data_IF_688235353838
#
_entry.id   IF_688235353838
#
_cell.length_a   1.000
_cell.length_b   1.000
_cell.length_c   1.000
_cell.angle_alpha   90.00
_cell.angle_beta   90.00
_cell.angle_gamma   90.00
#
_symmetry.space_group_name_H-M   'P 1'
#
loop_
_entity.id
_entity.type
_entity.pdbx_description
1 polymer ?
#
# COMPACT_ATOMS: atom_id res chain seq x y z
N UNK A 1 29.75 32.57 78.22
CA UNK A 1 29.93 32.68 77.08
C UNK A 1 28.46 32.25 76.37
N UNK A 2 27.97 33.41 75.55
CA UNK A 2 26.63 33.31 74.99
C UNK A 2 26.33 31.97 74.52
N UNK A 3 25.41 31.34 73.95
CA UNK A 3 25.05 30.31 73.18
C UNK A 3 25.14 30.68 72.15
N UNK A 4 25.83 29.89 71.60
CA UNK A 4 26.08 29.83 69.83
C UNK A 4 25.39 28.19 69.18
N UNK A 5 24.16 29.01 68.25
CA UNK A 5 23.93 27.82 67.12
C UNK A 5 25.08 27.38 66.40
N UNK A 6 24.94 25.85 66.04
CA UNK A 6 25.80 25.34 65.87
C UNK A 6 25.27 24.30 64.73
N UNK A 7 25.32 25.09 62.88
CA UNK A 7 24.69 24.14 61.72
C UNK A 7 25.61 23.16 61.07
N UNK A 8 25.19 21.97 60.79
CA UNK A 8 26.37 20.87 60.24
C UNK A 8 27.76 20.63 60.41
N UNK A 9 27.92 20.89 61.92
CA UNK A 9 29.19 19.80 63.01
C UNK A 9 28.97 18.79 62.83
N UNK A 10 30.67 18.58 62.34
CA UNK A 10 31.05 17.61 62.49
C UNK A 10 31.42 16.86 63.93
N UNK A 11 31.10 15.79 64.27
CA UNK A 11 31.62 15.39 65.78
C UNK A 11 33.17 14.61 65.69
N UNK A 12 33.84 14.79 66.31
CA UNK A 12 35.30 14.48 66.03
C UNK A 12 35.70 13.03 66.58
N UNK A 13 34.77 12.15 66.92
CA UNK A 13 34.66 10.56 66.95
C UNK A 13 33.29 9.97 66.40
N UNK A 14 33.18 10.03 65.30
CA UNK A 14 32.34 9.65 64.40
C UNK A 14 31.97 7.63 64.87
N UNK A 15 31.00 7.58 65.29
CA UNK A 15 31.02 5.93 64.66
C UNK A 15 30.53 5.63 63.39
N UNK A 16 31.13 4.41 63.10
CA UNK A 16 30.79 4.06 61.56
C UNK A 16 29.08 3.78 61.58
N UNK A 17 28.07 4.03 61.09
CA UNK A 17 26.64 4.02 61.09
C UNK A 17 26.33 2.82 60.20
N UNK A 18 25.26 1.98 60.50
CA UNK A 18 24.84 0.74 59.39
C UNK A 18 24.02 1.69 58.53
N UNK A 19 24.05 1.26 57.15
CA UNK A 19 22.83 1.74 56.05
C UNK A 19 21.89 0.74 56.13
N UNK A 20 20.44 1.35 56.27
CA UNK A 20 19.14 1.04 56.96
C UNK A 20 18.65 0.83 57.75
N UNK A 21 19.79 1.23 59.06
CA UNK A 21 19.30 1.06 60.47
C UNK A 21 18.84 2.86 60.89
N UNK A 22 17.66 2.35 61.91
CA UNK A 22 17.39 3.34 62.67
C UNK A 22 17.98 3.68 63.67
N UNK A 23 18.38 4.89 64.35
CA UNK A 23 19.04 5.53 65.60
C UNK A 23 18.32 5.89 65.97
N UNK A 24 18.52 6.34 67.32
CA UNK A 24 18.09 7.42 67.94
C UNK A 24 19.13 8.39 68.60
N UNK A 25 19.02 9.94 68.29
CA UNK A 25 20.21 10.50 68.84
C UNK A 25 20.14 10.74 69.78
N UNK A 26 20.89 10.71 71.01
CA UNK A 26 20.87 11.33 72.47
C UNK A 26 22.19 12.42 72.70
N UNK A 27 21.67 14.11 73.10
CA UNK A 27 22.77 14.94 73.47
C UNK A 27 22.93 14.94 74.85
N UNK A 28 23.89 14.80 75.68
CA UNK A 28 24.32 15.15 76.72
C UNK A 28 25.46 16.35 77.06
N UNK A 29 24.94 17.67 77.61
CA UNK A 29 26.15 18.33 78.14
C UNK A 29 25.72 18.66 79.69
N UNK A 30 27.50 19.31 79.63
CA UNK A 30 27.52 19.73 81.37
C UNK A 30 27.74 20.93 81.12
N UNK A 31 27.59 21.82 81.97
CA UNK A 31 28.74 22.78 81.80
C UNK A 31 29.47 23.06 82.57
N UNK A 32 30.37 24.52 83.16
CA UNK A 32 31.99 24.26 83.55
C UNK A 32 31.51 24.60 84.78
N UNK A 33 30.10 24.78 85.81
CA UNK A 33 30.03 24.55 86.96
C UNK A 33 29.37 22.93 87.74
N UNK A 34 29.58 21.90 86.64
CA UNK A 34 29.37 20.60 86.45
C UNK A 34 27.72 20.37 86.51
N UNK A 35 27.12 21.33 86.34
CA UNK A 35 25.32 21.16 85.80
C UNK A 35 25.65 20.23 84.97
N UNK A 36 24.57 18.90 84.43
CA UNK A 36 24.41 18.28 83.55
C UNK A 36 22.58 19.00 83.22
N UNK A 37 22.77 18.89 81.72
CA UNK A 37 21.71 18.79 80.98
C UNK A 37 20.93 17.19 80.96
N UNK A 38 19.33 17.34 81.08
CA UNK A 38 18.71 16.16 80.68
C UNK A 38 19.11 15.23 79.15
N UNK A 39 18.74 14.09 79.14
CA UNK A 39 18.76 13.33 78.37
C UNK A 39 18.15 14.24 77.10
N UNK A 40 18.21 15.06 75.65
CA UNK A 40 17.76 15.33 74.85
C UNK A 40 18.16 14.14 73.74
N UNK A 41 16.67 13.82 73.13
CA UNK A 41 16.51 12.80 72.07
C UNK A 41 15.87 12.97 70.99
N UNK A 42 16.33 12.70 69.90
CA UNK A 42 15.85 12.77 68.77
C UNK A 42 15.45 11.50 68.33
N UNK A 43 14.66 10.76 68.20
CA UNK A 43 14.04 9.36 67.95
C UNK A 43 14.39 9.37 66.69
N UNK A 44 14.28 7.64 66.05
CA UNK A 44 13.73 7.54 64.59
C UNK A 44 14.21 7.67 63.65
N UNK A 45 15.60 8.18 63.82
CA UNK A 45 16.78 8.70 62.35
C UNK A 45 17.26 7.46 61.85
N UNK A 46 16.60 7.25 60.34
CA UNK A 46 16.84 6.35 59.53
C UNK A 46 18.44 6.49 58.91
N UNK A 47 19.16 6.16 58.91
CA UNK A 47 20.54 6.47 58.03
C UNK A 47 20.54 5.56 57.05
N UNK A 48 20.62 6.05 55.75
CA UNK A 48 20.45 6.10 54.54
C UNK A 48 21.78 6.38 53.60
N UNK A 49 22.29 5.69 52.88
CA UNK A 49 23.05 5.51 52.06
C UNK A 49 22.67 5.36 50.26
N UNK A 50 22.28 4.05 50.96
CA UNK A 50 21.56 3.50 49.34
C UNK A 50 21.11 4.70 49.06
N UNK A 51 21.34 4.15 47.15
CA UNK A 51 21.08 5.11 45.99
C UNK A 51 19.84 4.71 45.46
N UNK A 52 18.78 5.52 45.07
CA UNK A 52 17.62 4.92 44.57
C UNK A 52 17.96 4.13 43.06
N UNK A 53 17.40 3.18 42.56
CA UNK A 53 17.25 2.91 41.01
C UNK A 53 16.17 3.03 40.07
N UNK A 54 16.55 3.63 39.43
CA UNK A 54 15.06 3.93 38.36
C UNK A 54 15.63 2.76 37.06
N UNK A 55 14.57 2.31 36.65
CA UNK A 55 14.57 1.59 34.98
C UNK A 55 13.01 2.31 34.48
N UNK A 56 13.14 2.79 33.11
CA UNK A 56 12.00 2.94 32.51
C UNK A 56 12.09 1.79 31.40
N UNK A 57 10.91 1.03 31.57
CA UNK A 57 10.52 0.15 30.54
C UNK A 57 9.96 0.21 29.39
N UNK A 58 9.02 1.24 29.66
CA UNK A 58 8.71 1.36 28.15
C UNK A 58 8.18 3.11 28.12
N UNK A 59 8.32 3.86 27.38
CA UNK A 59 9.07 3.44 25.89
C UNK A 59 10.28 2.85 25.80
N UNK A 60 10.94 1.95 24.97
CA UNK A 60 12.23 1.20 24.89
C UNK A 60 13.08 2.36 23.71
N UNK A 61 14.39 2.13 24.00
CA UNK A 61 15.24 2.97 22.85
C UNK A 61 14.73 2.23 21.37
N UNK A 62 14.87 3.69 20.84
CA UNK A 62 14.44 3.84 18.79
C UNK A 62 13.20 3.18 18.92
N UNK A 63 11.95 3.02 19.94
CA UNK A 63 10.82 3.04 19.85
C UNK A 63 9.63 3.90 18.99
N UNK A 64 8.89 3.54 18.12
CA UNK A 64 7.95 4.07 17.69
C UNK A 64 6.57 4.65 18.44
N UNK A 65 6.07 5.78 19.08
CA UNK A 65 4.79 6.18 20.18
C UNK A 65 4.09 6.81 19.44
N UNK A 66 2.67 6.35 20.17
CA UNK A 66 1.40 7.13 19.65
C UNK A 66 0.61 7.61 20.74
N UNK A 67 1.23 7.59 22.06
CA UNK A 67 0.97 7.74 23.80
C UNK A 67 1.94 8.58 24.00
N UNK A 68 1.27 8.81 25.21
CA UNK A 68 2.37 9.72 26.55
C UNK A 68 2.49 9.15 27.45
N UNK A 69 2.35 7.63 27.66
CA UNK A 69 2.23 6.61 29.18
C UNK A 69 3.73 6.25 29.12
N UNK A 70 4.01 6.60 30.34
CA UNK A 70 5.59 5.88 30.75
C UNK A 70 5.14 4.71 31.54
N UNK A 71 5.92 3.47 31.57
CA UNK A 71 6.10 2.64 32.17
C UNK A 71 7.26 2.00 33.04
N UNK A 72 7.45 2.54 34.20
CA UNK A 72 8.91 2.47 35.22
C UNK A 72 8.90 1.57 36.52
N UNK A 73 10.22 1.71 36.89
CA UNK A 73 10.40 0.77 37.99
C UNK A 73 11.17 1.50 38.95
N UNK A 74 10.57 1.83 40.10
CA UNK A 74 11.47 2.34 41.25
C UNK A 74 12.30 1.51 42.80
N UNK A 75 13.10 1.22 43.00
CA UNK A 75 13.79 0.19 44.13
C UNK A 75 13.31 0.93 45.76
N UNK A 76 13.18 2.24 45.70
CA UNK A 76 12.53 2.23 47.37
C UNK A 76 12.28 3.79 47.32
N UNK A 77 11.37 4.35 48.20
CA UNK A 77 10.32 5.32 48.34
C UNK A 77 11.82 6.38 47.25
N UNK A 78 10.69 7.73 47.07
CA UNK A 78 11.74 8.52 46.45
C UNK A 78 10.50 10.18 47.42
N UNK A 79 11.52 11.21 47.65
CA UNK A 79 10.93 12.34 48.16
C UNK A 79 11.00 12.94 46.83
N UNK A 80 11.66 13.22 45.94
CA UNK A 80 11.47 13.51 44.55
C UNK A 80 11.47 12.75 43.42
N UNK A 81 11.03 12.80 42.00
CA UNK A 81 11.38 11.92 40.84
C UNK A 81 10.86 13.58 39.45
N UNK A 82 11.63 12.81 38.71
CA UNK A 82 10.70 13.63 37.38
C UNK A 82 11.26 12.65 36.27
N UNK A 83 10.43 12.88 35.27
CA UNK A 83 10.90 12.44 33.90
C UNK A 83 10.65 13.46 33.39
N UNK A 84 11.90 13.30 32.04
CA UNK A 84 11.99 14.44 30.90
C UNK A 84 12.06 13.97 30.21
N UNK A 85 11.03 14.62 28.73
CA UNK A 85 11.12 14.63 27.75
C UNK A 85 12.06 15.58 26.75
N UNK A 86 13.51 15.21 26.02
CA UNK A 86 14.51 16.05 25.82
C UNK A 86 14.15 16.03 24.03
N UNK A 87 13.85 17.04 23.21
CA UNK A 87 13.64 17.10 21.59
C UNK A 87 15.01 16.50 21.03
N UNK A 88 15.47 15.73 20.47
CA UNK A 88 16.98 15.92 19.77
C UNK A 88 16.73 16.79 18.44
N UNK A 89 15.87 17.54 18.53
CA UNK A 89 15.79 19.05 17.60
C UNK A 89 14.77 19.61 18.59
N UNK A 90 15.47 20.70 19.19
CA UNK A 90 14.65 22.00 19.63
C UNK A 90 14.12 22.97 19.19
N UNK A 91 14.30 23.02 17.83
CA UNK A 91 13.82 23.82 16.46
C UNK A 91 12.39 23.49 16.19
N UNK A 92 12.16 21.85 15.98
CA UNK A 92 10.72 21.54 16.18
C UNK A 92 10.02 21.53 17.57
N UNK A 93 10.87 21.26 18.39
CA UNK A 93 9.68 21.75 19.97
C UNK A 93 10.33 22.34 20.96
N UNK A 94 10.08 24.12 20.61
CA UNK A 94 10.45 25.01 20.83
C UNK A 94 9.95 25.39 23.03
N UNK A 95 9.41 23.85 23.39
CA UNK A 95 8.99 23.86 24.91
C UNK A 95 9.61 22.85 25.42
N UNK A 96 10.61 22.28 24.76
CA UNK A 96 11.63 20.63 25.10
C UNK A 96 12.84 21.66 25.97
N UNK A 97 13.70 21.20 27.10
CA UNK A 97 13.18 20.08 27.63
C UNK A 97 11.87 20.30 28.36
N UNK A 98 10.80 18.89 28.94
CA UNK A 98 9.62 19.11 28.88
C UNK A 98 9.88 18.34 30.54
N UNK A 99 9.88 18.85 31.53
CA UNK A 99 10.09 18.41 32.69
C UNK A 99 8.70 18.00 33.52
N UNK A 100 8.38 16.41 33.84
CA UNK A 100 7.70 16.18 34.57
C UNK A 100 7.63 15.58 36.03
N UNK A 101 6.86 15.90 37.09
CA UNK A 101 7.10 15.62 38.51
C UNK A 101 6.71 14.27 38.51
N UNK A 102 7.00 12.97 38.35
CA UNK A 102 5.92 12.03 39.07
C UNK A 102 5.22 11.94 40.02
N UNK A 103 3.74 11.27 40.14
CA UNK A 103 3.10 11.87 40.72
C UNK A 103 3.26 11.38 42.77
N UNK A 104 2.90 11.99 43.62
CA UNK A 104 3.14 11.34 44.59
C UNK A 104 3.08 9.90 45.29
N UNK A 105 2.12 9.26 44.72
CA UNK A 105 1.34 8.30 44.83
C UNK A 105 2.07 7.11 43.92
N UNK A 106 3.05 7.37 42.96
CA UNK A 106 3.70 6.45 42.66
C UNK A 106 5.60 7.01 42.61
N UNK A 107 6.10 7.86 44.09
CA UNK A 107 7.10 7.68 44.42
C UNK A 107 7.02 6.59 45.33
N UNK A 108 6.09 4.97 45.60
CA UNK A 108 7.32 4.38 46.38
C UNK A 108 7.84 3.33 45.59
N UNK A 109 8.44 2.26 46.56
CA UNK A 109 9.21 1.22 45.43
C UNK A 109 7.71 0.48 45.00
N UNK A 110 8.30 0.13 43.46
CA UNK A 110 7.47 -0.63 42.79
C UNK A 110 7.40 -0.51 41.37
N UNK A 111 6.50 -1.02 40.47
CA UNK A 111 6.47 -1.17 39.08
C UNK A 111 5.24 -0.57 38.49
N UNK A 112 5.09 0.19 38.09
CA UNK A 112 4.32 1.09 37.10
C UNK A 112 3.97 0.91 35.84
N UNK A 113 2.86 0.57 35.61
CA UNK A 113 2.37 0.60 34.21
C UNK A 113 1.86 1.74 33.00
N UNK A 114 1.96 2.04 32.24
CA UNK A 114 1.07 2.83 31.29
C UNK A 114 0.69 3.91 32.15
N UNK A 115 1.55 4.81 32.95
CA UNK A 115 1.72 5.50 33.63
C UNK A 115 1.33 7.36 32.87
N UNK A 116 0.24 8.01 32.82
CA UNK A 116 0.12 8.98 32.44
C UNK A 116 0.53 10.22 33.50
N UNK A 117 1.41 10.78 33.17
CA UNK A 117 1.90 11.59 34.27
C UNK A 117 1.12 13.14 34.84
N UNK A 118 0.77 13.19 35.43
CA UNK A 118 0.43 15.16 36.07
C UNK A 118 0.68 15.47 35.56
N UNK A 119 0.31 16.62 34.54
CA UNK A 119 0.50 17.90 33.41
C UNK A 119 1.37 17.50 32.55
N UNK A 120 1.52 16.18 32.00
CA UNK A 120 1.85 15.58 30.65
C UNK A 120 1.38 16.64 29.53
N UNK A 121 2.23 17.85 29.29
CA UNK A 121 1.83 18.26 28.17
C UNK A 121 1.81 17.72 26.56
N UNK A 122 1.22 17.91 25.61
CA UNK A 122 1.18 17.00 24.26
C UNK A 122 2.72 17.42 23.64
N UNK A 123 3.01 16.25 23.44
CA UNK A 123 4.39 16.53 22.46
C UNK A 123 4.11 16.54 21.32
N UNK A 124 5.07 17.13 20.48
CA UNK A 124 5.26 17.52 19.06
C UNK A 124 5.44 16.06 18.05
N UNK A 125 4.00 15.71 17.00
CA UNK A 125 4.43 14.93 16.40
C UNK A 125 5.39 15.14 14.88
N UNK A 126 5.68 13.88 15.02
CA UNK A 126 6.82 13.52 14.31
C UNK A 126 8.02 14.27 14.97
N UNK A 127 8.11 14.52 15.93
CA UNK A 127 9.70 14.94 16.69
C UNK A 127 10.13 13.76 17.77
N UNK A 128 11.16 13.59 17.58
CA UNK A 128 12.64 12.48 18.47
C UNK A 128 12.66 12.73 19.67
N UNK A 129 12.38 11.99 20.68
CA UNK A 129 12.82 12.75 22.18
C UNK A 129 13.86 11.81 22.68
N UNK A 130 14.15 12.00 23.86
CA UNK A 130 14.91 11.53 25.01
C UNK A 130 13.97 11.36 25.97
N UNK A 131 14.24 10.60 26.74
CA UNK A 131 13.58 10.29 27.84
C UNK A 131 14.62 9.94 29.29
N UNK A 132 14.93 10.80 30.10
CA UNK A 132 15.16 10.85 31.35
C UNK A 132 14.47 10.57 32.60
N UNK A 133 14.60 9.51 33.55
CA UNK A 133 14.06 9.59 35.22
C UNK A 133 15.42 9.99 35.93
N UNK A 134 15.02 10.75 36.85
CA UNK A 134 16.02 10.90 37.63
C UNK A 134 15.16 10.91 38.47
N UNK A 135 15.88 11.01 40.32
CA UNK A 135 15.05 11.64 41.46
C UNK A 135 16.20 11.18 42.63
N UNK A 136 15.90 11.38 43.79
CA UNK A 136 16.12 11.53 44.74
C UNK A 136 15.21 10.34 45.95
N UNK A 137 15.73 10.02 47.04
CA UNK A 137 15.33 9.09 48.28
C UNK A 137 14.66 10.52 49.11
N UNK A 138 14.13 9.66 50.04
CA UNK A 138 14.19 10.58 51.60
C UNK A 138 14.84 11.08 52.20
N UNK A 139 15.98 10.60 52.34
CA UNK A 139 17.69 11.06 52.87
C UNK A 139 18.35 11.83 51.94
N UNK A 140 17.83 12.08 50.76
CA UNK A 140 18.56 12.95 49.61
C UNK A 140 19.75 12.49 49.03
N UNK A 141 19.45 10.94 48.79
CA UNK A 141 20.73 10.55 48.18
C UNK A 141 20.32 10.34 46.44
N UNK A 142 20.96 10.92 45.34
CA UNK A 142 20.71 10.89 44.12
C UNK A 142 20.79 9.77 43.50
N UNK A 143 19.45 9.54 42.71
CA UNK A 143 19.77 7.94 42.22
C UNK A 143 20.60 8.09 40.65
N UNK A 144 21.20 6.84 39.99
CA UNK A 144 21.65 7.19 38.76
C UNK A 144 20.31 7.21 38.18
N UNK A 145 20.49 8.15 37.05
CA UNK A 145 19.19 8.40 35.90
C UNK A 145 18.86 7.65 35.03
N UNK A 146 18.16 6.83 34.70
CA UNK A 146 17.66 5.57 33.73
C UNK A 146 17.52 6.77 33.01
N UNK A 147 17.88 6.16 31.36
CA UNK A 147 17.87 6.66 30.08
C UNK A 147 16.91 5.95 29.03
N UNK A 148 16.60 6.96 28.16
CA UNK A 148 15.67 6.34 26.91
C UNK A 148 16.05 7.20 25.29
N UNK A 149 16.36 6.81 24.49
CA UNK A 149 17.07 7.51 23.34
C UNK A 149 16.15 7.38 22.15
N UNK A 150 16.12 8.40 21.30
CA UNK A 150 15.68 8.22 19.99
C UNK A 150 14.24 7.41 20.17
N UNK A 151 13.16 8.31 21.04
CA UNK A 151 11.62 7.81 20.83
C UNK A 151 11.26 8.20 19.87
N UNK A 152 10.36 8.06 18.59
CA UNK A 152 9.89 8.21 18.21
C UNK A 152 8.26 8.76 18.24
N UNK A 153 8.18 9.98 18.48
CA UNK A 153 6.49 10.31 18.94
C UNK A 153 5.99 11.01 17.75
N UNK A 154 4.86 10.13 17.45
CA UNK A 154 3.93 9.90 16.26
C UNK A 154 2.54 9.40 16.09
N UNK A 155 1.67 10.66 15.73
CA UNK A 155 0.13 10.06 16.11
C UNK A 155 -0.59 10.53 15.03
N UNK A 156 -0.03 10.83 13.53
CA UNK A 156 -0.28 11.10 12.51
C UNK A 156 -1.03 9.66 11.95
N UNK A 157 -1.82 9.40 11.51
CA UNK A 157 -2.35 8.38 10.79
C UNK A 157 -1.38 8.27 9.02
N UNK A 158 -1.28 7.10 8.89
CA UNK A 158 -0.81 7.07 7.57
C UNK A 158 -1.89 7.71 6.38
N UNK A 159 -1.30 8.01 5.43
CA UNK A 159 -2.00 8.06 3.99
C UNK A 159 -1.77 7.54 3.03
N UNK A 160 -3.03 6.94 2.40
CA UNK A 160 -2.90 5.56 1.40
C UNK A 160 -3.87 6.79 0.06
N UNK A 161 -2.79 6.94 -0.81
CA UNK A 161 -3.38 6.96 -2.20
C UNK A 161 -3.57 6.29 -3.20
N UNK A 162 -4.74 5.72 -3.42
CA UNK A 162 -4.86 4.61 -4.84
C UNK A 162 -5.05 5.11 -5.86
N UNK A 163 -4.24 4.73 -6.84
CA UNK A 163 -4.36 5.75 -8.34
C UNK A 163 -4.81 4.42 -9.32
N UNK A 164 -4.13 3.02 -8.96
CA UNK A 164 -4.95 2.08 -10.34
C UNK A 164 -5.33 0.68 -9.45
N UNK A 165 -6.21 -0.07 -9.73
CA UNK A 165 -7.18 0.07 -10.79
C UNK A 165 -8.31 1.47 -10.57
N UNK A 166 -8.77 2.04 -11.51
CA UNK A 166 -9.98 2.91 -11.18
C UNK A 166 -11.15 1.96 -10.72
N UNK A 167 -12.27 3.04 -10.21
CA UNK A 167 -13.30 2.56 -9.85
C UNK A 167 -14.05 2.52 -11.20
N UNK A 168 -14.67 1.17 -11.60
CA UNK A 168 -16.12 0.49 -12.38
C UNK A 168 -14.97 0.18 -13.30
N UNK A 169 -13.94 -0.14 -13.51
CA UNK A 169 -13.00 -0.75 -14.54
C UNK A 169 -12.72 -1.96 -14.60
N UNK A 170 -12.46 -2.73 -15.83
CA UNK A 170 -11.67 -4.24 -16.29
C UNK A 170 -10.66 -4.38 -15.94
N UNK A 171 -9.63 -5.21 -15.37
CA UNK A 171 -8.53 -5.39 -15.31
C UNK A 171 -8.01 -7.11 -15.67
N UNK A 172 -7.33 -7.25 -16.69
CA UNK A 172 -6.55 -8.43 -17.09
C UNK A 172 -5.33 -8.70 -15.87
N UNK A 173 -5.28 -8.00 -15.31
CA UNK A 173 -3.77 -8.07 -14.12
C UNK A 173 -4.22 -7.92 -13.29
N UNK A 174 -3.61 -8.25 -11.67
CA UNK A 174 -4.04 -7.71 -10.39
C UNK A 174 -3.37 -6.92 -9.93
N UNK A 175 -2.42 -5.89 -10.13
CA UNK A 175 -1.31 -5.19 -10.18
C UNK A 175 -2.39 -3.99 -9.29
N UNK A 176 -1.87 -3.47 -8.55
CA UNK A 176 -2.16 -2.25 -7.43
C UNK A 176 -0.89 -0.80 -8.13
N UNK A 177 -1.24 0.34 -7.87
CA UNK A 177 -0.72 1.57 -7.80
C UNK A 177 -1.32 2.10 -6.75
N UNK A 178 -0.08 2.70 -5.72
CA UNK A 178 -0.61 3.15 -4.78
C UNK A 178 0.52 4.01 -4.09
N UNK A 179 0.27 5.23 -3.38
CA UNK A 179 1.20 5.98 -2.47
C UNK A 179 0.97 6.05 -1.12
N UNK A 180 2.53 5.77 -0.27
CA UNK A 180 2.60 5.97 1.51
C UNK A 180 3.06 6.65 1.34
N UNK A 181 2.32 7.76 2.64
CA UNK A 181 2.94 9.33 3.24
C UNK A 181 4.46 9.02 3.73
N UNK A 182 4.34 7.13 5.04
CA UNK A 182 5.19 6.96 5.37
C UNK A 182 5.64 5.47 5.47
N UNK A 183 6.88 5.19 5.85
CA UNK A 183 6.79 3.44 6.08
C UNK A 183 5.83 3.10 7.23
N UNK A 184 5.26 1.71 6.64
CA UNK A 184 4.51 0.98 7.72
C UNK A 184 5.01 -0.01 8.22
N UNK A 185 3.98 -0.08 9.21
CA UNK A 185 4.55 -1.50 10.21
C UNK A 185 3.77 -2.82 9.79
N UNK A 186 2.91 -2.43 9.12
CA UNK A 186 1.64 -3.53 8.22
C UNK A 186 0.91 -2.71 7.39
N UNK A 187 0.80 -3.83 6.60
CA UNK A 187 -0.34 -3.51 5.19
C UNK A 187 -0.68 -4.25 5.04
N UNK A 188 -2.41 -4.13 4.17
CA UNK A 188 -3.19 -5.78 3.44
C UNK A 188 -4.04 -4.80 2.46
N UNK A 189 -4.28 -5.66 1.10
CA UNK A 189 -4.87 -5.24 0.13
C UNK A 189 -5.84 -6.92 0.25
N UNK A 190 -6.77 -6.13 0.00
CA UNK A 190 -8.08 -7.28 0.18
C UNK A 190 -9.17 -7.45 -0.82
N UNK A 191 -9.55 -8.23 -1.73
CA UNK A 191 -10.35 -8.13 -2.47
C UNK A 191 -11.63 -8.79 -1.88
N UNK A 192 -13.11 -7.88 -2.02
CA UNK A 192 -14.11 -8.34 -1.75
C UNK A 192 -14.98 -9.06 -2.86
N UNK A 193 -15.19 -10.13 -3.13
CA UNK A 193 -16.03 -10.07 -4.05
C UNK A 193 -17.65 -9.39 -3.96
N UNK A 194 -17.76 -8.97 -5.52
CA UNK A 194 -19.01 -8.31 -5.20
C UNK A 194 -20.48 -9.50 -5.66
N UNK A 195 -21.34 -9.54 -5.22
CA UNK A 195 -22.75 -9.82 -5.81
C UNK A 195 -23.02 -11.63 -5.02
N UNK A 196 -21.52 -11.81 -4.09
CA UNK A 196 -21.64 -13.35 -3.66
C UNK A 196 -21.76 -13.54 -1.72
N UNK A 197 -22.35 -14.19 -1.43
CA UNK A 197 -22.76 -13.98 0.13
C UNK A 197 -21.92 -15.28 0.93
N UNK A 198 -20.91 -14.60 1.47
CA UNK A 198 -20.59 -15.62 2.61
C UNK A 198 -19.10 -16.30 2.22
N UNK A 199 -18.38 -15.32 1.07
CA UNK A 199 -16.68 -15.97 0.80
C UNK A 199 -15.87 -14.95 1.39
N UNK A 200 -14.88 -15.49 1.87
CA UNK A 200 -13.69 -14.63 2.19
C UNK A 200 -13.39 -13.89 1.74
N UNK A 201 -12.84 -12.50 2.06
CA UNK A 201 -12.04 -11.76 0.73
C UNK A 201 -10.53 -12.52 0.80
N UNK A 202 -9.99 -12.81 -1.11
CA UNK A 202 -8.93 -13.10 -1.07
C UNK A 202 -7.54 -11.77 -0.64
N UNK A 203 -7.15 -12.26 0.68
CA UNK A 203 -5.98 -10.67 1.64
C UNK A 203 -4.69 -11.43 0.81
N UNK A 204 -3.74 -9.94 0.78
CA UNK A 204 -2.63 -9.88 0.04
C UNK A 204 -1.94 -9.48 1.55
N UNK A 205 -1.29 -9.70 1.99
CA UNK A 205 0.13 -8.74 3.75
C UNK A 205 1.34 -8.51 2.71
N UNK A 206 1.19 -7.26 2.74
CA UNK A 206 2.55 -6.52 2.30
C UNK A 206 3.65 -6.71 2.54
N UNK A 207 5.05 -6.89 2.01
CA UNK A 207 6.07 -6.96 2.30
C UNK A 207 6.97 -6.57 2.08
N UNK A 208 8.40 -5.97 3.19
CA UNK A 208 9.49 -5.75 2.97
C UNK A 208 9.45 -4.19 1.69
N UNK A 209 9.31 -4.03 0.69
CA UNK A 209 9.61 -2.57 0.06
C UNK A 209 8.24 -2.15 -0.36
N UNK A 210 7.45 -3.51 -0.23
CA UNK A 210 5.51 -2.69 -0.35
C UNK A 210 5.15 -2.04 0.67
N UNK A 211 5.64 -1.72 1.83
CA UNK A 211 5.67 -1.14 3.36
C UNK A 211 6.15 -0.32 3.35
N UNK A 212 7.39 0.26 2.29
CA UNK A 212 8.32 1.80 2.70
C UNK A 212 7.56 2.71 1.93
N UNK A 213 7.47 4.28 2.40
CA UNK A 213 7.27 5.51 2.47
C UNK A 213 7.28 5.57 0.50
N UNK A 214 6.41 6.36 -0.41
CA UNK A 214 6.37 6.50 -1.53
C UNK A 214 5.55 6.20 -2.72
N UNK A 215 5.88 6.47 -4.22
CA UNK A 215 4.99 5.53 -4.58
C UNK A 215 5.20 3.98 -5.36
N UNK A 216 4.22 3.27 -5.01
CA UNK A 216 4.97 1.92 -5.61
C UNK A 216 3.36 1.95 -7.21
N UNK A 217 4.51 2.05 -8.49
CA UNK A 217 3.94 1.86 -9.44
C UNK A 217 4.00 0.54 -10.04
N UNK A 218 3.03 -0.06 -10.59
CA UNK A 218 2.87 -1.66 -11.07
C UNK A 218 3.14 -2.81 -10.50
N UNK A 219 3.00 -2.57 -9.38
CA UNK A 219 3.66 -3.25 -8.02
C UNK A 219 2.76 -4.63 -8.60
N UNK A 220 3.27 -5.89 -8.33
CA UNK A 220 2.90 -6.89 -8.40
C UNK A 220 3.53 -7.70 -7.22
N UNK A 221 2.23 -7.89 -6.21
CA UNK A 221 2.49 -8.14 -4.83
C UNK A 221 2.78 -9.23 -4.92
N UNK A 222 4.15 -9.96 -3.86
CA UNK A 222 5.17 -11.02 -4.04
C UNK A 222 4.14 -12.48 -3.56
N UNK A 223 3.03 -11.80 -3.04
CA UNK A 223 1.71 -13.09 -3.01
C UNK A 223 0.68 -12.97 -3.88
N UNK A 224 0.59 -14.61 -4.54
CA UNK A 224 -0.62 -14.42 -5.85
C UNK A 224 -1.75 -14.50 -5.22
N UNK A 225 -2.81 -13.71 -6.01
CA UNK A 225 -4.35 -13.37 -5.64
C UNK A 225 -4.80 -14.33 -6.46
N UNK A 226 -5.75 -15.58 -6.11
CA UNK A 226 -6.44 -15.92 -7.16
C UNK A 226 -7.69 -15.52 -7.01
N UNK A 227 -8.27 -14.75 -7.82
CA UNK A 227 -9.41 -14.13 -8.19
C UNK A 227 -10.26 -15.19 -9.49
N UNK A 228 -11.52 -14.85 -9.69
CA UNK A 228 -12.23 -15.70 -10.18
C UNK A 228 -12.57 -14.66 -11.33
N UNK A 229 -12.22 -15.29 -12.21
CA UNK A 229 -12.29 -14.58 -14.11
C UNK A 229 -14.10 -13.96 -14.34
N UNK A 230 -14.41 -12.84 -15.15
CA UNK A 230 -15.34 -12.51 -14.68
C UNK A 230 -16.05 -11.95 -13.59
N UNK A 231 -15.01 -11.96 -12.40
CA UNK A 231 -15.84 -11.37 -11.60
C UNK A 231 -15.49 -9.94 -10.95
N UNK A 232 -16.14 -9.25 -10.38
CA UNK A 232 -16.48 -8.05 -9.69
C UNK A 232 -16.34 -7.48 -8.31
N UNK A 233 -15.08 -7.09 -7.91
CA UNK A 233 -14.38 -6.91 -6.76
C UNK A 233 -14.33 -5.17 -6.41
N UNK A 234 -14.78 -5.12 -4.63
CA UNK A 234 -13.88 -4.20 -3.84
C UNK A 234 -12.76 -4.83 -3.09
N UNK A 235 -11.52 -3.57 -3.81
CA UNK A 235 -10.21 -3.35 -3.06
C UNK A 235 -10.09 -2.40 -1.72
N UNK A 236 -9.48 -3.15 -0.67
CA UNK A 236 -9.51 -2.54 0.35
C UNK A 236 -8.16 -2.64 0.83
N UNK A 237 -7.38 -1.21 1.36
CA UNK A 237 -6.37 -1.40 1.62
C UNK A 237 -6.13 -0.83 3.53
N UNK A 238 -6.23 -2.01 4.24
CA UNK A 238 -5.94 -1.72 5.69
C UNK A 238 -4.40 -1.84 6.12
N UNK A 239 -3.81 -0.92 6.86
CA UNK A 239 -2.56 -0.55 7.26
C UNK A 239 -2.30 -0.18 8.51
N UNK A 240 -1.11 0.27 9.28
CA UNK A 240 -0.42 1.14 10.26
C UNK A 240 0.66 1.31 10.33
N UNK A 241 0.91 2.80 10.77
CA UNK A 241 2.30 2.96 10.98
C UNK A 241 3.22 2.36 11.49
N UNK A 242 4.64 2.50 12.15
CA UNK A 242 5.14 2.32 12.88
C UNK A 242 5.11 2.55 14.49
N UNK A 243 3.84 3.71 14.60
CA UNK A 243 3.66 4.01 15.85
C UNK A 243 2.17 3.22 15.55
N UNK A 244 1.64 2.79 15.50
CA UNK A 244 0.53 2.03 15.22
C UNK A 244 -0.78 2.65 14.74
N UNK A 245 -0.63 4.14 14.43
CA UNK A 245 -1.98 4.36 13.95
C UNK A 245 -2.38 4.27 12.94
N UNK A 246 -3.68 4.11 12.49
CA UNK A 246 -4.49 3.21 11.56
C UNK A 246 -4.53 4.00 10.62
N UNK A 247 -4.65 3.49 9.06
CA UNK A 247 -5.16 4.34 8.34
C UNK A 247 -6.21 4.67 8.13
N UNK A 248 -6.82 5.61 7.22
CA UNK A 248 -7.65 5.80 6.38
C UNK A 248 -8.30 4.44 5.76
N UNK A 249 -8.78 3.46 5.98
CA UNK A 249 -9.20 2.34 4.77
C UNK A 249 -9.29 3.03 3.25
N UNK A 250 -8.04 2.97 2.57
CA UNK A 250 -8.29 2.92 0.99
C UNK A 250 -8.94 1.86 0.60
N UNK A 251 -10.10 2.30 -0.28
CA UNK A 251 -10.86 1.66 -1.51
C UNK A 251 -11.34 1.74 -2.51
N UNK A 252 -10.95 0.81 -3.58
CA UNK A 252 -11.66 1.00 -4.86
C UNK A 252 -12.74 0.17 -5.34
N UNK A 253 -13.95 0.58 -6.11
CA UNK A 253 -15.14 0.06 -5.99
C UNK A 253 -15.51 -0.44 -7.06
N UNK A 254 -15.94 -1.80 -7.51
CA UNK A 254 -16.08 -2.40 -8.85
C UNK A 254 -15.22 -2.31 -9.68
N UNK A 255 -14.07 -3.32 -9.48
CA UNK A 255 -13.36 -3.70 -10.37
C UNK A 255 -13.75 -5.05 -11.26
N UNK A 256 -13.74 -5.58 -12.22
CA UNK A 256 -13.91 -6.52 -13.08
C UNK A 256 -12.50 -6.80 -13.93
N UNK A 257 -12.42 -8.19 -12.82
CA UNK A 257 -11.05 -8.71 -13.33
C UNK A 257 -11.69 -10.25 -14.43
N UNK A 258 -11.07 -10.05 -15.68
CA UNK A 258 -11.32 -10.75 -16.68
C UNK A 258 -9.93 -11.07 -17.29
N UNK A 259 -9.58 -12.38 -17.00
CA UNK A 259 -7.97 -12.84 -18.06
C UNK A 259 -8.61 -14.01 -19.20
N UNK A 260 -9.70 -13.78 -19.55
CA UNK A 260 -9.82 -14.66 -20.58
C UNK A 260 -9.62 -14.01 -22.06
N UNK A 261 -8.95 -13.84 -22.88
CA UNK A 261 -8.80 -13.43 -24.57
C UNK A 261 -9.75 -13.78 -24.80
N UNK A 262 -10.77 -12.77 -25.88
CA UNK A 262 -11.45 -13.00 -26.97
C UNK A 262 -11.11 -13.56 -28.30
N UNK A 263 -12.26 -14.93 -28.47
CA UNK A 263 -12.07 -15.31 -29.51
C UNK A 263 -12.36 -14.41 -30.84
N UNK A 264 -12.15 -14.83 -31.93
CA UNK A 264 -12.29 -14.10 -33.28
C UNK A 264 -11.83 -14.94 -33.99
N UNK A 265 -13.72 -15.57 -35.25
CA UNK A 265 -13.16 -16.67 -36.00
C UNK A 265 -13.50 -15.59 -37.07
N UNK A 266 -13.09 -15.93 -38.39
CA UNK A 266 -13.28 -15.06 -39.48
C UNK A 266 -13.62 -16.22 -40.25
N UNK A 267 -15.29 -16.19 -41.25
CA UNK A 267 -15.42 -17.21 -42.25
C UNK A 267 -15.68 -17.40 -43.06
N UNK A 268 -15.70 -15.72 -43.47
CA UNK A 268 -15.74 -15.69 -45.51
C UNK A 268 -15.47 -13.92 -44.76
N UNK A 269 -14.11 -13.71 -45.80
CA UNK A 269 -13.90 -14.29 -46.74
C UNK A 269 -13.36 -16.14 -46.54
N UNK A 270 -12.93 -16.85 -47.62
CA UNK A 270 -12.12 -18.05 -47.12
C UNK A 270 -10.58 -17.79 -47.42
N UNK A 271 -9.64 -18.05 -47.27
CA UNK A 271 -8.43 -18.59 -47.80
C UNK A 271 -8.48 -18.62 -49.23
N UNK A 272 -7.68 -18.14 -50.14
CA UNK A 272 -7.64 -18.46 -51.23
C UNK A 272 -8.96 -18.03 -52.40
N UNK A 273 -10.12 -17.78 -51.48
CA UNK A 273 -11.41 -17.29 -52.27
C UNK A 273 -10.98 -16.37 -53.38
N UNK A 274 -11.92 -16.37 -54.39
CA UNK A 274 -12.34 -14.80 -55.10
C UNK A 274 -13.23 -14.19 -54.69
N UNK A 275 -13.48 -13.14 -54.52
CA UNK A 275 -14.66 -12.36 -53.86
C UNK A 275 -15.02 -10.66 -54.83
N UNK A 276 -16.13 -10.55 -55.08
CA UNK A 276 -16.61 -9.28 -56.06
C UNK A 276 -17.41 -8.25 -54.88
N UNK A 277 -16.89 -8.53 -53.71
CA UNK A 277 -17.35 -7.31 -52.51
C UNK A 277 -16.94 -7.16 -51.63
N UNK A 278 -16.57 -6.60 -50.49
CA UNK A 278 -15.99 -6.35 -48.96
C UNK A 278 -16.25 -7.13 -48.01
N UNK A 279 -17.64 -7.97 -47.84
CA UNK A 279 -18.48 -8.21 -47.15
C UNK A 279 -17.94 -9.46 -46.45
N UNK A 280 -17.78 -9.40 -44.57
CA UNK A 280 -17.32 -10.11 -43.82
C UNK A 280 -18.37 -11.13 -43.21
N UNK A 281 -18.02 -12.47 -43.10
CA UNK A 281 -18.74 -12.68 -41.81
C UNK A 281 -18.06 -13.66 -41.14
N UNK A 282 -17.79 -13.53 -39.43
CA UNK A 282 -17.08 -13.74 -38.42
C UNK A 282 -17.81 -13.98 -37.21
N UNK A 283 -17.44 -14.49 -36.59
CA UNK A 283 -17.81 -15.00 -35.10
C UNK A 283 -17.23 -14.27 -33.77
N UNK A 284 -17.39 -13.23 -33.24
CA UNK A 284 -17.00 -12.86 -31.92
C UNK A 284 -17.26 -13.65 -30.63
N UNK A 285 -16.68 -14.41 -29.50
CA UNK A 285 -16.85 -14.64 -28.51
C UNK A 285 -17.18 -13.91 -27.43
N UNK A 286 -16.87 -12.82 -27.15
CA UNK A 286 -17.13 -11.73 -26.38
C UNK A 286 -16.90 -10.22 -26.62
N UNK A 287 -17.69 -9.30 -25.87
CA UNK A 287 -17.36 -7.66 -26.32
C UNK A 287 -16.26 -7.02 -26.51
N UNK A 288 -15.42 -6.70 -28.22
CA UNK A 288 -14.35 -5.99 -28.11
C UNK A 288 -14.31 -4.34 -27.81
N UNK A 289 -13.60 -3.96 -27.18
CA UNK A 289 -13.45 -2.55 -26.97
C UNK A 289 -13.02 -1.47 -27.84
N UNK A 290 -12.17 -2.42 -28.81
CA UNK A 290 -11.27 -1.94 -29.73
C UNK A 290 -11.17 -3.23 -30.89
N UNK A 291 -11.84 -3.03 -31.91
CA UNK A 291 -10.64 -4.07 -33.14
C UNK A 291 -10.81 -3.14 -34.54
N UNK A 292 -9.88 -4.48 -34.91
CA UNK A 292 -9.93 -3.63 -36.55
C UNK A 292 -10.17 -4.68 -37.33
N UNK A 293 -10.43 -4.38 -38.57
CA UNK A 293 -10.62 -4.99 -39.86
C UNK A 293 -9.49 -4.72 -40.95
N UNK A 294 -8.43 -5.72 -41.50
CA UNK A 294 -7.20 -4.94 -42.25
C UNK A 294 -7.31 -6.04 -43.77
N UNK A 295 -7.45 -5.30 -44.48
CA UNK A 295 -7.20 -6.08 -46.07
C UNK A 295 -5.40 -5.56 -46.33
N UNK A 296 -4.77 -6.61 -46.19
CA UNK A 296 -3.09 -6.17 -46.74
C UNK A 296 -3.25 -6.78 -48.08
N UNK A 297 -2.57 -5.52 -48.73
CA UNK A 297 -1.86 -6.21 -50.35
C UNK A 297 -0.70 -7.16 -50.07
N UNK A 298 -1.05 -8.67 -50.93
CA UNK A 298 0.35 -9.80 -51.01
C UNK A 298 0.84 -9.82 -52.37
N UNK A 299 -0.36 -10.11 -53.66
CA UNK A 299 -0.14 -10.03 -55.34
C UNK A 299 -0.88 -9.40 -55.61
N UNK A 300 -0.51 -9.57 -57.38
CA UNK A 300 -1.49 -9.60 -58.08
C UNK A 300 -1.55 -7.63 -58.50
N UNK A 301 -2.27 -7.06 -59.18
CA UNK A 301 -2.53 -5.53 -59.30
C UNK A 301 -2.00 -5.08 -58.18
N UNK A 302 -0.93 -4.03 -58.51
CA UNK A 302 -0.48 -3.13 -56.97
C UNK A 302 -1.68 -2.25 -56.42
N UNK A 303 -1.51 -2.39 -54.95
CA UNK A 303 -2.42 -1.54 -54.33
C UNK A 303 -1.67 -1.02 -53.09
N UNK A 304 -1.22 0.70 -53.16
CA UNK A 304 -0.35 1.18 -52.36
C UNK A 304 -0.87 1.82 -51.13
N UNK A 305 -2.35 1.20 -51.22
CA UNK A 305 -2.89 2.22 -49.82
C UNK A 305 -3.00 0.69 -48.75
N UNK A 306 -2.83 1.17 -47.26
CA UNK A 306 -3.11 0.39 -46.27
C UNK A 306 -4.78 0.79 -45.63
N UNK A 307 -5.66 -0.72 -46.21
CA UNK A 307 -6.77 -1.05 -45.70
C UNK A 307 -6.91 -1.10 -44.34
N UNK A 308 -6.98 -0.38 -43.48
CA UNK A 308 -7.10 -0.83 -42.17
C UNK A 308 -8.02 -0.27 -41.44
N UNK A 309 -9.27 -0.80 -41.09
CA UNK A 309 -10.83 -0.47 -40.95
C UNK A 309 -11.80 -0.73 -39.06
N UNK A 310 -11.06 0.49 -38.36
CA UNK A 310 -11.78 0.11 -37.13
C UNK A 310 -13.40 -0.17 -37.29
N UNK A 311 -13.44 -1.37 -36.90
CA UNK A 311 -15.03 -1.87 -36.05
C UNK A 311 -16.10 -1.15 -35.54
N UNK A 312 -16.58 -0.24 -36.02
CA UNK A 312 -18.19 -0.14 -35.17
C UNK A 312 -18.35 -0.73 -34.22
N UNK A 313 -19.40 0.09 -33.13
CA UNK A 313 -19.78 -0.23 -31.64
C UNK A 313 -20.27 -2.04 -32.20
N UNK A 314 -21.63 -1.68 -33.15
CA UNK A 314 -22.47 -2.90 -33.52
C UNK A 314 -21.95 -3.83 -33.85
N UNK A 315 -20.45 -3.99 -34.88
CA UNK A 315 -19.72 -4.58 -35.31
C UNK A 315 -18.46 -5.68 -34.54
N UNK A 316 -18.31 -5.07 -33.20
CA UNK A 316 -17.91 -6.12 -32.12
C UNK A 316 -18.82 -6.36 -31.15
N UNK A 317 -19.97 -6.03 -31.31
CA UNK A 317 -20.82 -6.97 -30.31
C UNK A 317 -20.57 -8.79 -30.25
N UNK A 318 -20.37 -9.35 -28.94
CA UNK A 318 -20.56 -10.83 -29.79
C UNK A 318 -21.70 -11.45 -30.29
N UNK A 319 -21.09 -12.85 -30.51
CA UNK A 319 -21.85 -13.43 -31.25
C UNK A 319 -21.53 -13.54 -32.99
N UNK A 320 -22.34 -13.85 -33.74
CA UNK A 320 -22.13 -14.09 -35.30
C UNK A 320 -22.86 -12.98 -36.14
N UNK A 321 -21.76 -12.82 -36.82
CA UNK A 321 -22.20 -11.48 -38.18
C UNK A 321 -21.87 -12.18 -39.30
N UNK A 322 -23.32 -12.17 -40.23
CA UNK A 322 -23.12 -12.90 -41.59
C UNK A 322 -23.24 -11.77 -42.45
N UNK A 323 -22.37 -11.95 -43.44
CA UNK A 323 -22.04 -11.46 -44.44
C UNK A 323 -22.69 -9.62 -44.81
N UNK A 324 -22.14 -9.37 -43.63
CA UNK A 324 -22.47 -7.62 -43.28
C UNK A 324 -20.75 -6.95 -44.17
N UNK A 325 -21.49 -5.43 -44.39
CA UNK A 325 -20.60 -5.10 -45.10
C UNK A 325 -20.04 -3.65 -44.23
N UNK A 326 -18.88 -3.45 -43.54
CA UNK A 326 -18.39 -2.98 -42.69
C UNK A 326 -18.84 -1.24 -42.80
N UNK A 327 -19.11 -0.48 -41.82
CA UNK A 327 -19.42 0.80 -41.90
C UNK A 327 -18.47 1.64 -42.58
N UNK A 328 -16.85 1.67 -42.69
CA UNK A 328 -15.98 2.24 -43.56
C UNK A 328 -15.30 0.66 -44.06
N UNK A 329 -16.46 0.09 -45.36
CA UNK A 329 -15.50 -1.32 -45.89
C UNK A 329 -14.44 -0.21 -47.13
N UNK A 330 -13.40 -0.79 -46.81
CA UNK A 330 -12.21 -0.76 -47.88
C UNK A 330 -12.64 -0.55 -49.53
N UNK A 331 -11.64 0.64 -50.37
CA UNK A 331 -11.71 0.50 -51.76
C UNK A 331 -10.73 -0.30 -52.02
N UNK A 332 -10.84 -1.54 -52.48
CA UNK A 332 -10.12 -2.23 -53.14
C UNK A 332 -9.56 -2.42 -54.28
N UNK A 333 -8.69 -2.64 -54.96
CA UNK A 333 -8.15 -2.81 -56.26
C UNK A 333 -8.36 -4.00 -56.73
N UNK A 334 -9.10 -3.87 -58.26
CA UNK A 334 -9.30 -4.77 -58.87
C UNK A 334 -8.22 -5.95 -59.46
N UNK A 335 -8.64 -7.24 -59.40
CA UNK A 335 -7.18 -7.94 -59.61
C UNK A 335 -6.13 -8.41 -58.46
N UNK A 336 -6.47 -7.48 -57.43
CA UNK A 336 -5.61 -7.63 -56.47
C UNK A 336 -5.26 -8.52 -55.45
N UNK A 337 -4.55 -9.17 -54.56
CA UNK A 337 -4.79 -10.72 -53.64
C UNK A 337 -4.70 -9.86 -52.38
N UNK A 338 -5.46 -9.74 -51.65
CA UNK A 338 -4.95 -9.10 -49.82
C UNK A 338 -5.04 -10.43 -49.09
N UNK A 339 -4.40 -10.18 -47.97
CA UNK A 339 -4.90 -10.87 -46.78
C UNK A 339 -5.68 -10.28 -45.81
N UNK A 340 -6.54 -10.66 -45.32
CA UNK A 340 -7.86 -10.04 -44.72
C UNK A 340 -8.05 -10.72 -43.23
N UNK A 341 -7.68 -9.46 -42.07
CA UNK A 341 -7.00 -10.07 -40.84
C UNK A 341 -8.46 -9.35 -40.17
N UNK A 342 -8.58 -9.86 -38.68
CA UNK A 342 -9.56 -9.06 -38.04
C UNK A 342 -9.03 -9.41 -36.52
N UNK A 343 -8.70 -8.25 -35.84
CA UNK A 343 -7.57 -8.39 -34.62
C UNK A 343 -8.44 -7.10 -33.46
N UNK A 344 -8.47 -7.59 -32.30
CA UNK A 344 -9.30 -6.43 -31.43
C UNK A 344 -8.75 -7.22 -29.58
N UNK A 345 -8.96 -5.85 -29.03
CA UNK A 345 -8.96 -6.12 -27.34
C UNK A 345 -10.29 -6.19 -26.91
N UNK A 346 -10.58 -7.11 -25.97
CA UNK A 346 -11.81 -6.73 -24.88
C UNK A 346 -11.77 -5.41 -23.89
N UNK A 347 -12.59 -5.44 -23.20
CA UNK A 347 -12.60 -4.22 -22.06
C UNK A 347 -11.21 -4.23 -20.94
N UNK A 348 -10.94 -5.40 -20.51
CA UNK A 348 -9.67 -5.71 -20.09
C UNK A 348 -8.30 -5.49 -20.28
N UNK A 349 -8.68 -5.59 -21.78
CA UNK A 349 -7.35 -5.41 -22.42
C UNK A 349 -6.60 -6.72 -23.24
N UNK A 350 -7.35 -8.01 -23.16
CA UNK A 350 -6.99 -9.12 -23.52
C UNK A 350 -6.57 -8.60 -25.05
N UNK A 351 -6.10 -9.29 -25.09
CA UNK A 351 -5.99 -9.24 -27.03
C UNK A 351 -6.66 -10.69 -27.52
N UNK A 352 -7.18 -10.66 -28.37
CA UNK A 352 -7.88 -11.64 -29.35
C UNK A 352 -6.68 -12.67 -30.25
N UNK A 353 -7.32 -13.73 -31.13
CA UNK A 353 -6.13 -14.42 -31.86
C UNK A 353 -6.28 -13.32 -32.85
N UNK A 354 -5.62 -13.67 -33.60
CA UNK A 354 -5.47 -12.69 -34.89
C UNK A 354 -6.27 -14.58 -36.18
N UNK A 355 -7.64 -13.77 -36.69
CA UNK A 355 -8.47 -13.88 -37.02
C UNK A 355 -8.31 -13.62 -38.50
N UNK A 356 -7.83 -14.85 -40.22
CA UNK A 356 -6.99 -14.40 -40.97
C UNK A 356 -7.77 -15.20 -42.09
N UNK A 357 -7.46 -14.84 -43.51
CA UNK A 357 -8.10 -15.35 -44.48
C UNK A 357 -7.09 -15.12 -45.86
N UNK A 358 -5.91 -15.94 -46.01
CA UNK A 358 -5.08 -15.82 -46.54
C UNK A 358 -5.57 -15.41 -48.38
N UNK A 359 -4.54 -14.74 -49.10
CA UNK A 359 -4.58 -14.44 -50.92
C UNK A 359 -5.83 -14.77 -51.24
N UNK A 360 -6.83 -13.54 -50.37
CA UNK A 360 -8.20 -13.60 -51.50
C UNK A 360 -8.06 -12.54 -52.47
N UNK A 361 -8.49 -12.90 -53.47
CA UNK A 361 -8.47 -12.05 -54.71
C UNK A 361 -9.66 -11.34 -54.86
N UNK A 362 -9.76 -9.87 -54.78
CA UNK A 362 -10.16 -9.00 -55.43
C UNK A 362 -11.22 -9.16 -56.89
N UNK A 363 -12.20 -9.66 -57.41
CA UNK A 363 -12.17 -9.33 -58.52
C UNK A 363 -13.68 -8.85 -58.72
N UNK A 364 -13.89 -8.14 -59.85
CA UNK A 364 -15.49 -7.58 -59.95
C UNK A 364 -15.32 -7.09 -61.24
N UNK A 365 -14.40 -7.68 -62.30
CA UNK A 365 -14.20 -7.62 -63.50
C UNK A 365 -15.68 -8.88 -63.98
N UNK A 366 -16.41 -8.47 -64.67
CA UNK A 366 -17.66 -9.77 -65.24
C UNK A 366 -16.26 -10.19 -66.41
N UNK A 367 -16.31 -11.87 -66.56
CA UNK A 367 -16.22 -12.52 -67.79
C UNK A 367 -17.02 -12.46 -68.69
N UNK A 368 -16.30 -12.28 -70.19
CA UNK A 368 -16.83 -12.20 -71.31
C UNK A 368 -16.66 -13.47 -72.13
N UNK A 369 -17.82 -14.03 -72.43
CA UNK A 369 -18.26 -14.83 -73.52
C UNK A 369 -18.40 -14.38 -75.13
N UNK A 370 -17.30 -15.33 -75.38
CA UNK A 370 -17.51 -15.21 -77.07
C UNK A 370 -17.74 -16.14 -77.99
N UNK A 371 -18.48 -16.08 -78.60
CA UNK A 371 -19.10 -17.34 -79.48
C UNK A 371 -18.54 -17.30 -80.49
N UNK A 372 -17.58 -18.20 -80.91
CA UNK A 372 -16.52 -18.34 -81.78
C UNK A 372 -17.19 -19.58 -82.92
N UNK A 373 -18.03 -20.32 -82.79
CA UNK A 373 -18.56 -20.74 -83.47
C UNK A 373 -20.09 -21.25 -82.46
N UNK A 374 -21.36 -21.62 -83.45
CA UNK A 374 -21.66 -20.89 -84.95
C UNK A 374 -21.01 -19.31 -85.04
N UNK A 375 -20.73 -18.64 -85.61
CA UNK A 375 -21.20 -17.54 -86.41
C UNK A 375 -22.55 -16.75 -86.33
N UNK A 376 -22.70 -15.52 -86.68
CA UNK A 376 -24.18 -15.21 -86.85
C UNK A 376 -24.51 -15.49 -88.80
N UNK A 377 -25.51 -15.31 -88.90
CA UNK A 377 -26.33 -16.49 -90.18
C UNK A 377 -25.93 -17.41 -90.60
N UNK A 378 -25.39 -18.42 -90.27
CA UNK A 378 -24.99 -19.66 -90.91
C UNK A 378 -26.05 -20.60 -90.52
N UNK A 379 -26.11 -21.76 -91.50
CA UNK A 379 -27.02 -22.92 -91.24
C UNK A 379 -26.38 -24.08 -90.47
N UNK A 380 -26.53 -24.50 -89.19
CA UNK A 380 -26.00 -25.51 -88.53
C UNK A 380 -26.70 -26.98 -88.65
N UNK A 381 -25.40 -27.61 -88.91
CA UNK A 381 -26.39 -29.79 -88.84
C UNK A 381 -25.94 -30.01 -87.52
N UNK A 382 -25.52 -29.32 -86.15
CA UNK A 382 -24.63 -29.95 -85.12
C UNK A 382 -25.02 -28.62 -84.14
N UNK A 383 -25.49 -29.72 -82.92
CA UNK A 383 -25.79 -28.60 -81.52
C UNK A 383 -23.92 -28.20 -81.12
N UNK A 384 -22.97 -28.33 -81.82
CA UNK A 384 -21.40 -28.04 -81.18
C UNK A 384 -21.55 -26.41 -81.22
N UNK A 385 -21.14 -26.17 -80.42
CA UNK A 385 -20.63 -24.70 -79.79
C UNK A 385 -18.93 -24.84 -79.57
N UNK A 386 -18.14 -23.33 -79.53
CA UNK A 386 -17.25 -23.19 -79.59
C UNK A 386 -16.84 -21.55 -78.74
N UNK A 387 -16.32 -21.71 -78.17
CA UNK A 387 -16.79 -19.98 -77.46
C UNK A 387 -15.19 -19.96 -76.61
N UNK A 388 -14.89 -18.20 -76.47
CA UNK A 388 -13.41 -18.20 -75.37
C UNK A 388 -14.34 -17.89 -74.28
N UNK A 389 -13.98 -18.37 -73.35
CA UNK A 389 -13.63 -17.33 -72.06
C UNK A 389 -12.92 -16.22 -71.71
N UNK A 390 -12.99 -14.68 -71.22
CA UNK A 390 -12.21 -14.19 -70.80
C UNK A 390 -10.82 -14.37 -69.01
N UNK A 391 -11.54 -14.77 -68.65
CA UNK A 391 -11.22 -15.20 -67.07
C UNK A 391 -11.96 -16.87 -67.12
N UNK A 392 -11.45 -17.73 -66.17
CA UNK A 392 -11.99 -19.09 -65.66
C UNK A 392 -13.69 -18.59 -64.19
#
# INVERSE_FOLDING_TARGET
>A
RKGDTRTNWMLKNQTELLDGTIYDLIFIGQDLAGNQTGFITTPDITYDITLPVFAILDPVNEAFVNYLTVSYEISEPLREGTITWTALNPVKDPESPRIISINREEMIEGVYTDVLLANMTNLIDSVTYNLEMKGADLATNEGIPSKVTSVHYDFSPPIITLTHPANNTYQAKTFLNYELSEDLLYGQVSWLQLYTRGVTPDTVILQGNELLAGLHDTTMFTAIVKLKDGASYDLIFDAYDLAKNEAVTGRISNVTYDFTPPEIELQYPATLAAVNNTNLSYFISEFLLEATATWTWVDGVLDMDDHIHPLEPFEREPGEKQFIMLTNAPDLVDGAYYDVTIYGNDRAGNPSNLATAKNVKYDVTSPVITITNPGPDVFITSTQTAYDLSED
#
